data_IF_897307010026
#
_entry.id   IF_897307010026
#
_cell.length_a   1.000
_cell.length_b   1.000
_cell.length_c   1.000
_cell.angle_alpha   90.00
_cell.angle_beta   90.00
_cell.angle_gamma   90.00
#
_symmetry.space_group_name_H-M   'P 1'
#
loop_
_entity.id
_entity.type
_entity.pdbx_description
1 polymer ?
#
# COMPACT_ATOMS: atom_id res chain seq x y z
N UNK A 1 7.00 18.28 -17.76
CA UNK A 1 7.82 16.92 -16.57
C UNK A 1 6.85 16.13 -16.18
N UNK A 2 7.22 14.89 -16.07
CA UNK A 2 6.20 13.91 -15.13
C UNK A 2 5.44 14.09 -14.03
N UNK A 3 4.29 13.90 -13.58
CA UNK A 3 3.78 14.04 -12.11
C UNK A 3 4.31 12.53 -11.57
N UNK A 4 4.82 13.08 -9.92
CA UNK A 4 5.14 11.72 -8.95
C UNK A 4 4.14 10.78 -8.85
N UNK A 5 3.30 10.91 -9.37
CA UNK A 5 2.33 9.46 -9.35
C UNK A 5 2.29 8.45 -10.51
N UNK A 6 2.21 9.14 -11.70
CA UNK A 6 3.14 8.98 -13.02
C UNK A 6 4.44 7.90 -12.93
N UNK A 7 5.12 8.53 -12.24
CA UNK A 7 6.61 8.36 -11.95
C UNK A 7 7.04 6.67 -11.32
N UNK A 8 5.83 6.68 -10.02
CA UNK A 8 5.76 5.57 -9.18
C UNK A 8 5.12 4.67 -9.95
N UNK A 9 3.86 4.59 -10.61
CA UNK A 9 3.16 3.37 -11.38
C UNK A 9 3.82 3.52 -12.30
N UNK A 10 5.10 3.84 -12.85
CA UNK A 10 5.91 3.80 -14.33
C UNK A 10 4.75 3.90 -15.38
N UNK A 11 3.75 4.97 -15.81
CA UNK A 11 3.23 4.81 -16.16
C UNK A 11 3.45 6.84 -17.02
N UNK A 12 3.02 6.41 -18.43
CA UNK A 12 3.36 7.65 -19.18
C UNK A 12 2.53 9.03 -18.92
N UNK A 13 2.98 10.14 -18.48
CA UNK A 13 2.35 11.73 -18.00
C UNK A 13 2.50 12.30 -19.47
N UNK A 14 0.80 12.72 -19.99
CA UNK A 14 1.01 13.70 -20.87
C UNK A 14 0.56 15.40 -20.44
N UNK A 15 0.01 16.25 -21.12
CA UNK A 15 -0.57 17.40 -20.52
C UNK A 15 -2.08 17.17 -19.81
N UNK A 16 -2.66 16.14 -20.25
CA UNK A 16 -3.80 15.76 -19.73
C UNK A 16 -3.88 14.56 -18.73
N UNK A 17 -2.97 14.82 -17.77
CA UNK A 17 -2.75 13.41 -17.26
C UNK A 17 -3.56 13.49 -16.04
N UNK A 18 -4.50 12.17 -16.16
CA UNK A 18 -5.66 12.00 -14.31
C UNK A 18 -5.27 12.06 -13.14
N UNK A 19 -3.65 11.90 -13.26
CA UNK A 19 -3.55 11.61 -11.67
C UNK A 19 -2.83 12.94 -11.34
N UNK A 20 -2.45 13.97 -12.39
CA UNK A 20 -1.86 15.00 -11.80
C UNK A 20 -2.57 16.07 -10.73
N UNK A 21 -3.75 16.42 -11.33
CA UNK A 21 -4.69 17.37 -10.07
C UNK A 21 -4.94 16.43 -9.44
N UNK A 22 -4.92 14.94 -8.86
CA UNK A 22 -5.19 14.53 -7.84
C UNK A 22 -4.08 14.57 -6.72
N UNK A 23 -2.89 15.02 -6.81
CA UNK A 23 -1.56 15.32 -6.36
C UNK A 23 -1.08 16.25 -5.69
N UNK A 24 -2.02 17.35 -6.48
CA UNK A 24 -1.53 19.13 -6.01
C UNK A 24 -1.60 19.13 -4.66
N UNK A 25 -2.72 19.19 -3.94
CA UNK A 25 -3.19 19.40 -2.45
C UNK A 25 -1.85 18.94 -1.33
N UNK A 26 -1.08 17.39 -1.81
CA UNK A 26 0.13 16.79 -1.04
C UNK A 26 1.14 17.71 -1.23
N UNK A 27 1.80 18.18 -0.37
CA UNK A 27 2.86 19.28 -0.33
C UNK A 27 4.42 18.97 -0.67
N UNK A 28 4.99 17.93 -0.62
CA UNK A 28 5.95 16.97 -1.30
C UNK A 28 5.80 16.06 -2.17
N UNK A 29 7.04 15.76 -3.06
CA UNK A 29 7.01 15.42 -3.76
C UNK A 29 7.15 13.82 -3.60
N UNK A 30 7.39 13.81 -2.59
CA UNK A 30 8.24 12.39 -1.81
C UNK A 30 6.55 11.55 -1.09
N UNK A 31 5.85 12.61 -0.92
CA UNK A 31 4.54 12.35 -0.28
C UNK A 31 3.20 11.83 -0.96
N UNK A 32 3.28 12.84 -2.36
CA UNK A 32 2.42 12.01 -3.45
C UNK A 32 3.16 10.70 -4.24
N UNK A 33 4.03 10.58 -4.04
CA UNK A 33 4.95 9.32 -4.09
C UNK A 33 4.48 8.10 -3.56
N UNK A 34 4.63 8.46 -2.01
CA UNK A 34 3.75 7.25 -0.98
C UNK A 34 2.74 7.08 -1.23
N UNK A 35 1.87 8.37 -1.02
CA UNK A 35 0.25 7.94 -1.40
C UNK A 35 -0.07 7.26 -2.68
N UNK A 36 0.11 7.83 -3.87
CA UNK A 36 0.19 6.71 -5.00
C UNK A 36 0.82 5.58 -4.72
N UNK A 37 1.59 5.32 -4.46
CA UNK A 37 2.09 3.56 -3.86
C UNK A 37 0.79 3.17 -3.31
N UNK A 38 0.68 3.39 -2.29
CA UNK A 38 -0.11 3.05 -0.76
C UNK A 38 -1.33 3.04 -1.88
N UNK A 39 -2.46 3.70 -2.03
CA UNK A 39 -3.46 3.38 -3.12
C UNK A 39 -3.34 2.64 -4.11
N UNK A 40 -2.71 2.70 -4.59
CA UNK A 40 -2.67 1.55 -5.83
C UNK A 40 -1.82 0.18 -5.73
N UNK A 41 -1.36 0.07 -4.24
CA UNK A 41 -1.17 -1.28 -3.55
C UNK A 41 -2.16 -1.59 -3.27
N UNK A 42 -2.94 -1.19 -2.66
CA UNK A 42 -4.48 -1.51 -1.53
C UNK A 42 -5.59 -1.85 -2.95
N UNK A 43 -5.89 -1.04 -4.04
CA UNK A 43 -6.89 -1.11 -4.81
C UNK A 43 -6.09 -1.62 -6.03
N UNK A 44 -5.21 -2.16 -6.51
CA UNK A 44 -4.65 -2.00 -7.99
C UNK A 44 -4.17 -1.10 -8.68
N UNK A 45 -3.10 -0.89 -9.33
CA UNK A 45 -3.05 -0.05 -10.68
C UNK A 45 -4.27 0.44 -11.48
N UNK A 46 -5.32 -0.98 -11.55
CA UNK A 46 -6.17 -0.92 -12.60
C UNK A 46 -7.56 -0.53 -12.14
N UNK A 47 -7.55 -0.59 -11.02
CA UNK A 47 -8.40 -0.22 -9.59
C UNK A 47 -8.50 1.55 -10.01
N UNK A 48 -7.53 1.67 -9.02
CA UNK A 48 -7.12 3.04 -8.91
C UNK A 48 -7.41 4.12 -9.96
N UNK A 49 -7.18 3.61 -11.46
CA UNK A 49 -6.93 4.32 -12.29
C UNK A 49 -9.02 4.36 -13.04
N UNK A 50 -9.05 2.99 -12.73
CA UNK A 50 -10.89 3.19 -13.40
C UNK A 50 -11.72 4.00 -12.15
N UNK A 51 -11.27 4.07 -10.98
CA UNK A 51 -12.33 5.10 -10.15
C UNK A 51 -11.59 6.52 -10.24
N UNK A 52 -10.58 7.09 -10.63
CA UNK A 52 -10.53 7.92 -11.17
C UNK A 52 -11.32 8.63 -12.29
N UNK A 53 -10.88 8.04 -12.86
CA UNK A 53 -11.69 8.16 -14.44
C UNK A 53 -13.55 8.18 -14.47
N UNK A 54 -14.05 7.42 -13.17
CA UNK A 54 -15.22 6.87 -13.28
C UNK A 54 -15.73 8.50 -12.57
N UNK A 55 -14.85 9.35 -12.13
CA UNK A 55 -15.66 10.98 -11.69
C UNK A 55 -15.20 12.00 -12.77
N UNK A 56 -15.84 13.27 -12.37
CA UNK A 56 -15.49 14.03 -12.99
C UNK A 56 -14.29 14.75 -12.75
N UNK A 57 -13.42 14.83 -13.61
CA UNK A 57 -12.15 16.38 -13.07
C UNK A 57 -11.78 16.49 -11.81
N UNK A 58 -13.10 17.71 -11.76
CA UNK A 58 -12.84 18.97 -10.20
C UNK A 58 -13.57 17.62 -9.04
N UNK A 59 -14.08 16.34 -9.14
CA UNK A 59 -14.29 15.81 -7.99
C UNK A 59 -12.95 14.68 -8.14
N UNK A 60 -12.03 14.46 -8.91
CA UNK A 60 -10.48 13.29 -8.78
C UNK A 60 -9.64 13.86 -7.70
N UNK A 61 -9.80 14.97 -7.00
CA UNK A 61 -8.44 14.65 -5.88
C UNK A 61 -9.10 14.70 -4.81
N UNK A 62 -10.45 14.80 -4.69
CA UNK A 62 -11.75 14.28 -3.16
C UNK A 62 -11.45 13.24 -3.36
N UNK A 63 -11.92 11.95 -4.56
CA UNK A 63 -11.96 10.84 -4.58
C UNK A 63 -10.59 9.73 -4.44
N UNK A 64 -9.50 10.71 -5.19
CA UNK A 64 -8.23 9.64 -4.79
C UNK A 64 -7.59 10.44 -2.71
N UNK A 65 -7.89 11.23 -2.27
CA UNK A 65 -7.89 11.40 -0.93
C UNK A 65 -9.06 10.40 -0.18
N UNK A 66 -10.06 10.24 -0.51
CA UNK A 66 -11.01 8.70 0.24
C UNK A 66 -10.31 7.83 -0.15
N UNK A 67 -9.98 7.68 -1.49
CA UNK A 67 -8.93 6.00 -1.67
C UNK A 67 -7.97 6.07 -0.35
N UNK A 68 -7.41 7.17 -0.49
CA UNK A 68 -6.19 7.40 0.55
C UNK A 68 -6.62 6.72 2.35
N UNK A 69 -7.91 7.62 2.78
CA UNK A 69 -8.59 7.51 3.65
C UNK A 69 -8.96 5.95 4.50
N UNK A 70 -9.59 5.28 2.82
CA UNK A 70 -10.02 3.96 2.81
C UNK A 70 -8.89 2.90 3.25
N UNK A 71 -7.85 3.24 2.18
CA UNK A 71 -7.05 2.04 2.34
C UNK A 71 -6.32 1.95 3.58
N UNK A 72 -6.02 3.31 4.35
CA UNK A 72 -5.54 3.76 5.49
C UNK A 72 -6.07 2.97 6.74
N UNK A 73 -7.49 3.39 6.67
CA UNK A 73 -8.28 3.06 7.56
C UNK A 73 -8.25 1.49 7.90
N UNK A 74 -8.29 0.29 6.46
CA UNK A 74 -8.58 -0.50 6.75
C UNK A 74 -7.47 -1.34 6.87
N UNK A 75 -5.96 -0.39 6.66
CA UNK A 75 -5.02 -1.32 7.09
C UNK A 75 -4.97 -1.18 8.62
N UNK A 76 -5.41 0.14 9.42
CA UNK A 76 -5.32 0.06 10.22
C UNK A 76 -6.34 -0.63 11.48
N UNK A 77 -7.74 -0.60 10.84
CA UNK A 77 -8.83 -1.61 11.33
C UNK A 77 -9.47 -2.44 10.44
N UNK A 78 -9.31 -3.44 10.09
CA UNK A 78 -9.14 -4.27 9.22
C UNK A 78 -10.78 -4.81 9.33
N UNK A 79 -11.02 -5.14 9.78
CA UNK A 79 -13.01 -5.28 10.17
C UNK A 79 -13.73 -4.29 9.72
N UNK A 80 -13.92 -3.54 10.37
CA UNK A 80 -14.78 -1.96 10.03
C UNK A 80 -14.33 -0.87 9.08
N UNK A 81 -12.62 -0.74 8.82
CA UNK A 81 -12.08 0.26 8.17
C UNK A 81 -12.26 1.51 8.80
N UNK A 82 -11.97 2.67 7.68
CA UNK A 82 -12.19 4.09 8.14
C UNK A 82 -13.89 4.08 8.68
N UNK A 83 -14.88 3.53 8.18
CA UNK A 83 -15.85 4.24 8.86
C UNK A 83 -16.39 3.53 10.14
N UNK A 84 -15.84 2.68 10.36
CA UNK A 84 -16.06 1.61 11.93
C UNK A 84 -15.02 3.23 12.96
N UNK A 85 -13.96 3.35 12.59
CA UNK A 85 -12.95 4.66 13.06
C UNK A 85 -13.93 5.65 13.43
N UNK A 86 -14.70 6.48 12.15
CA UNK A 86 -15.44 7.08 12.34
C UNK A 86 -16.51 6.84 13.22
N UNK A 87 -17.44 5.94 12.97
CA UNK A 87 -18.70 5.50 14.25
C UNK A 87 -17.87 5.13 15.55
N UNK A 88 -16.81 4.80 16.09
CA UNK A 88 -16.46 4.61 17.38
C UNK A 88 -16.17 5.88 17.75
N UNK A 89 -15.43 6.89 17.85
CA UNK A 89 -15.02 8.21 17.71
C UNK A 89 -13.75 8.26 17.22
N UNK A 90 -12.55 6.80 17.33
CA UNK A 90 -11.54 6.91 16.67
C UNK A 90 -10.73 7.63 15.46
N UNK A 91 -11.70 8.97 14.97
CA UNK A 91 -10.96 9.18 13.37
C UNK A 91 -9.79 9.81 13.64
N UNK A 92 -9.11 10.33 14.49
CA UNK A 92 -7.86 10.87 14.57
C UNK A 92 -6.78 9.83 14.46
N UNK A 93 -7.15 8.04 14.88
CA UNK A 93 -6.51 7.43 14.27
C UNK A 93 -6.30 7.12 12.58
N UNK A 94 -7.36 7.30 11.89
CA UNK A 94 -7.55 7.58 10.75
C UNK A 94 -6.86 8.27 10.09
N UNK A 95 -6.82 9.36 10.31
CA UNK A 95 -5.79 10.50 10.27
C UNK A 95 -4.35 10.43 10.51
N UNK A 96 -3.94 9.83 11.28
CA UNK A 96 -2.62 9.51 11.82
C UNK A 96 -2.00 8.54 10.84
N UNK A 97 -2.90 7.73 10.10
CA UNK A 97 -2.32 6.48 9.42
C UNK A 97 -2.30 7.18 8.39
N UNK A 98 -3.58 7.92 7.61
CA UNK A 98 -2.79 8.84 6.10
C UNK A 98 -1.20 9.89 6.48
N UNK A 99 -1.32 10.45 7.58
CA UNK A 99 0.13 10.98 8.03
C UNK A 99 1.35 10.50 7.63
N UNK A 100 1.13 8.99 8.29
CA UNK A 100 2.21 8.24 8.61
C UNK A 100 2.89 7.49 6.64
N UNK A 101 1.37 7.41 6.24
CA UNK A 101 2.00 7.18 4.69
C UNK A 101 2.04 8.04 3.79
N UNK A 102 1.84 9.59 4.09
CA UNK A 102 2.48 10.81 4.04
C UNK A 102 4.10 10.80 3.73
N UNK A 103 4.32 10.56 5.20
CA UNK A 103 5.91 10.58 5.34
C UNK A 103 6.37 9.53 4.88
N UNK A 104 5.92 8.26 4.22
CA UNK A 104 6.58 6.97 3.82
C UNK A 104 6.72 5.93 5.00
N UNK A 105 5.92 6.40 6.02
CA UNK A 105 6.13 5.45 7.15
C UNK A 105 5.13 4.08 7.27
N UNK A 106 5.50 3.02 7.90
CA UNK A 106 4.62 1.50 7.59
C UNK A 106 3.31 1.82 8.64
N UNK A 107 1.94 1.37 8.28
CA UNK A 107 1.02 1.27 9.29
C UNK A 107 1.16 -0.29 10.25
N UNK A 108 0.64 -0.04 11.14
CA UNK A 108 -0.06 -1.23 11.97
C UNK A 108 -0.95 -1.18 12.67
N UNK A 109 -1.80 -2.28 12.56
CA UNK A 109 -3.20 -2.64 13.23
C UNK A 109 -3.40 -1.59 14.91
N UNK A 110 -4.35 -1.47 15.15
CA UNK A 110 -4.80 -1.05 16.45
C UNK A 110 -5.10 -1.74 17.08
N UNK A 111 -5.49 -2.77 17.04
CA UNK A 111 -5.45 -3.87 18.06
C UNK A 111 -3.96 -3.94 18.84
N UNK A 112 -2.59 -3.77 17.62
CA UNK A 112 -1.41 -3.64 18.76
C UNK A 112 -1.23 -2.20 19.44
N UNK A 113 -2.08 -1.18 18.56
CA UNK A 113 -1.64 0.36 19.12
C UNK A 113 -2.63 0.34 20.58
N UNK A 114 -3.64 -0.53 20.68
CA UNK A 114 -4.66 -0.06 22.00
C UNK A 114 -4.32 -1.56 22.76
N UNK A 115 -3.92 -2.44 22.61
CA UNK A 115 -3.76 -3.64 23.21
C UNK A 115 -1.82 -3.60 24.12
N UNK A 116 -2.26 -3.39 25.12
CA UNK A 116 -1.00 -3.19 25.73
C UNK A 116 -1.20 -4.74 26.57
N UNK A 117 -0.60 -5.44 26.02
CA UNK A 117 -0.73 -6.89 26.89
C UNK A 117 -0.44 -7.91 25.69
N UNK A 118 0.79 -8.52 25.08
CA UNK A 118 0.92 -9.63 24.13
C UNK A 118 2.78 -9.01 24.35
N UNK A 119 3.98 -9.75 25.05
CA UNK A 119 5.13 -10.14 25.12
C UNK A 119 5.87 -9.43 23.97
N UNK A 120 7.12 -8.50 24.83
CA UNK A 120 8.14 -8.02 24.32
C UNK A 120 8.96 -8.93 23.10
N UNK A 121 9.75 -7.77 22.54
CA UNK A 121 10.33 -8.59 21.49
C UNK A 121 11.63 -9.70 21.54
N UNK A 122 11.79 -10.41 20.62
CA UNK A 122 13.22 -11.00 20.78
C UNK A 122 13.80 -11.03 19.45
N UNK A 123 14.64 -10.26 19.55
CA UNK A 123 16.00 -9.64 18.62
C UNK A 123 16.47 -11.00 17.90
N UNK A 124 16.60 -10.68 16.51
CA UNK A 124 17.77 -11.58 16.16
C UNK A 124 17.38 -11.16 14.72
N UNK A 125 18.16 -9.85 13.49
CA UNK A 125 18.97 -10.47 12.52
C UNK A 125 18.79 -10.55 11.17
N UNK A 126 18.78 -9.80 10.33
CA UNK A 126 18.78 -9.66 8.72
C UNK A 126 18.95 -11.11 8.16
N UNK A 127 18.08 -11.41 6.81
CA UNK A 127 18.78 -11.73 5.64
C UNK A 127 17.82 -11.57 4.44
N UNK A 128 18.17 -10.03 3.69
CA UNK A 128 18.10 -10.50 2.40
C UNK A 128 18.47 -11.99 1.69
N UNK A 129 17.33 -12.12 1.05
CA UNK A 129 18.06 -12.76 -0.45
C UNK A 129 16.88 -13.16 -1.31
N UNK A 130 17.13 -13.48 -2.18
CA UNK A 130 16.61 -14.28 -3.57
C UNK A 130 15.14 -14.61 -3.97
N UNK A 131 14.58 -13.83 -4.34
CA UNK A 131 13.62 -14.36 -6.02
C UNK A 131 14.23 -16.00 -6.17
N UNK A 132 13.14 -16.95 -5.60
CA UNK A 132 13.81 -18.29 -6.38
C UNK A 132 12.78 -19.08 -6.89
N UNK A 133 13.19 -18.98 -7.77
CA UNK A 133 12.13 -19.52 -9.11
C UNK A 133 10.95 -20.86 -8.52
N UNK A 134 9.89 -21.17 -9.10
CA UNK A 134 8.38 -22.05 -8.93
C UNK A 134 9.63 -23.15 -10.02
N UNK A 135 9.46 -24.32 -9.88
CA UNK A 135 9.45 -25.73 -10.12
C UNK A 135 9.87 -25.58 -11.67
N UNK A 136 9.93 -27.22 -11.83
CA UNK A 136 9.44 -28.83 -11.24
C UNK A 136 10.56 -29.52 -11.35
N UNK A 137 10.22 -30.74 -10.44
CA UNK A 137 10.41 -32.36 -11.02
C UNK A 137 11.10 -32.98 -10.03
N UNK A 138 10.21 -34.60 -10.09
CA UNK A 138 10.37 -35.44 -8.90
C UNK A 138 11.88 -36.22 -8.83
N UNK A 139 11.86 -36.49 -7.24
CA UNK A 139 13.38 -37.51 -7.13
C UNK A 139 12.80 -38.69 -7.25
N UNK A 140 13.85 -39.70 -8.18
CA UNK A 140 14.15 -41.01 -7.75
C UNK A 140 15.57 -41.49 -6.76
N UNK A 141 15.76 -42.07 -6.10
CA UNK A 141 16.93 -42.40 -5.47
C UNK A 141 17.89 -43.32 -6.10
N UNK A 142 19.25 -43.50 -5.86
CA UNK A 142 20.16 -43.99 -6.73
C UNK A 142 20.64 -45.25 -5.84
N UNK A 143 20.55 -46.36 -6.14
CA UNK A 143 21.49 -47.46 -5.66
C UNK A 143 21.93 -47.95 -6.23
N UNK A 144 23.36 -48.07 -6.69
CA UNK A 144 24.47 -48.81 -6.93
C UNK A 144 24.63 -49.98 -6.14
N UNK A 145 25.52 -51.09 -6.34
CA UNK A 145 26.74 -51.11 -7.17
C UNK A 145 26.69 -52.43 -7.79
N UNK A 146 27.82 -52.87 -8.45
CA UNK A 146 28.85 -54.45 -8.70
C UNK A 146 28.20 -55.32 -9.76
N UNK A 147 29.08 -55.32 -10.58
CA UNK A 147 29.91 -56.45 -11.00
C UNK A 147 29.17 -58.50 -11.82
N UNK A 148 30.01 -58.13 -12.50
CA UNK A 148 29.67 -59.94 -13.33
C UNK A 148 29.69 -60.35 -14.63
#
# INVERSE_FOLDING_TARGET
MSCNGCRVLRKGCSETCILRPCLQWIESAEAQGHATVFVAKFFGRAGLMSFISAVPENQRPALFQSLLFEAAGRTVNPVNGAVGLMWTGNWHVCQAAVETVLRGGALKPIAELLGGGASEPDDASECTDMFRLRDPGPRVPETAPFGG
#
